data_IF_576848994698
#
_entry.id   IF_576848994698
#
_cell.length_a   1.000
_cell.length_b   1.000
_cell.length_c   1.000
_cell.angle_alpha   90.00
_cell.angle_beta   90.00
_cell.angle_gamma   90.00
#
_symmetry.space_group_name_H-M   'P 1'
#
loop_
_entity.id
_entity.type
_entity.pdbx_description
1 polymer ?
#
# COMPACT_ATOMS: atom_id res chain seq x y z
N UNK A 1 3.21 14.68 2.92
CA UNK A 1 1.82 14.38 3.55
C UNK A 1 0.68 13.57 3.06
N UNK A 2 0.56 12.03 3.29
CA UNK A 2 -0.34 11.10 2.62
C UNK A 2 -1.86 11.17 2.28
N UNK A 3 -2.16 12.49 4.07
CA UNK A 3 -3.34 12.63 4.11
C UNK A 3 -4.01 13.88 3.27
N UNK A 4 -3.54 14.96 2.71
CA UNK A 4 -3.68 15.43 1.65
C UNK A 4 -3.92 14.82 0.52
N UNK A 5 -2.71 13.52 0.20
CA UNK A 5 -2.95 12.63 -1.30
C UNK A 5 -4.24 11.88 -1.36
N UNK A 6 -4.56 11.36 -0.22
CA UNK A 6 -5.54 10.61 -0.18
C UNK A 6 -6.77 11.38 -0.32
N UNK A 7 -6.79 12.45 0.46
CA UNK A 7 -8.39 13.77 0.69
C UNK A 7 -8.89 13.45 -1.29
N UNK A 8 -7.16 13.98 -2.15
CA UNK A 8 -7.51 14.37 -3.26
C UNK A 8 -7.97 13.18 -3.99
N UNK A 9 -7.49 11.75 -4.18
CA UNK A 9 -7.93 10.70 -4.41
C UNK A 9 -9.85 10.53 -3.73
N UNK A 10 -9.68 10.69 -2.95
CA UNK A 10 -11.46 10.76 -2.59
C UNK A 10 -12.32 11.79 -3.55
N UNK A 11 -12.01 13.24 -3.65
CA UNK A 11 -12.50 13.76 -4.14
C UNK A 11 -12.60 13.84 -5.68
N UNK A 12 -11.70 13.27 -6.21
CA UNK A 12 -11.71 12.67 -7.23
C UNK A 12 -12.42 11.69 -7.62
N UNK A 13 -13.05 10.50 -6.93
CA UNK A 13 -13.68 9.79 -6.95
C UNK A 13 -13.04 8.31 -7.53
N UNK A 14 -11.74 8.48 -6.81
CA UNK A 14 -10.45 7.14 -6.62
C UNK A 14 -10.62 6.11 -5.89
N UNK A 15 -10.70 4.89 -5.74
CA UNK A 15 -10.62 4.29 -4.43
C UNK A 15 -9.17 4.28 -3.85
N UNK A 16 -9.22 4.83 -3.23
CA UNK A 16 -8.15 4.89 -1.88
C UNK A 16 -8.35 3.24 -0.73
N UNK A 17 -9.35 2.55 -0.59
CA UNK A 17 -8.91 1.30 0.20
C UNK A 17 -8.93 0.07 -0.61
N UNK A 18 -8.53 -0.84 -0.63
CA UNK A 18 -8.53 -1.90 -0.69
C UNK A 18 -10.31 -2.70 -0.79
N UNK A 19 -11.25 -2.48 -0.10
CA UNK A 19 -12.42 -3.00 -0.48
C UNK A 19 -12.83 -2.46 -1.47
N UNK A 20 -12.65 -0.73 -1.85
CA UNK A 20 -13.30 -0.43 -2.74
C UNK A 20 -12.59 -0.52 -3.94
N UNK A 21 -11.10 -0.87 -3.84
CA UNK A 21 -10.35 -1.49 -5.57
C UNK A 21 -10.83 -3.29 -5.72
N UNK A 22 -11.93 -3.87 -4.92
CA UNK A 22 -11.99 -5.14 -5.00
C UNK A 22 -10.78 -5.78 -4.84
N UNK A 23 -9.67 -5.92 -3.86
CA UNK A 23 -8.91 -6.28 -3.52
C UNK A 23 -8.63 -7.01 -2.41
N UNK A 24 -8.43 -7.80 -1.67
CA UNK A 24 -8.78 -8.76 -0.44
C UNK A 24 -7.02 -7.74 0.24
N UNK A 25 -7.38 -7.96 1.62
CA UNK A 25 -6.45 -7.38 2.52
C UNK A 25 -5.02 -7.76 2.18
N UNK A 26 -5.10 -9.64 2.46
CA UNK A 26 -3.92 -10.29 2.19
C UNK A 26 -3.04 -9.93 1.07
N UNK A 27 -3.75 -9.95 0.01
CA UNK A 27 -3.24 -9.66 -1.22
C UNK A 27 -2.62 -8.40 -1.38
N UNK A 28 -2.96 -7.28 -0.80
CA UNK A 28 -2.10 -5.60 -0.45
C UNK A 28 -1.26 -6.13 0.11
N UNK A 29 -1.13 -6.97 1.47
CA UNK A 29 0.49 -6.59 2.28
C UNK A 29 1.21 -7.60 1.32
N UNK A 30 0.82 -8.79 1.08
CA UNK A 30 1.81 -10.06 0.10
C UNK A 30 2.25 -9.38 -1.17
N UNK A 31 1.33 -8.44 -1.97
CA UNK A 31 1.65 -7.34 -2.87
C UNK A 31 2.86 -6.46 -2.51
N UNK A 32 2.64 -5.71 -1.08
CA UNK A 32 3.93 -5.09 -0.54
C UNK A 32 4.99 -5.37 0.13
N UNK A 33 5.06 -6.40 0.34
CA UNK A 33 6.25 -7.93 0.97
C UNK A 33 7.44 -7.74 -0.24
N UNK A 34 6.92 -7.91 -1.93
CA UNK A 34 6.96 -8.19 -2.54
C UNK A 34 7.68 -7.40 -3.34
N UNK A 35 7.11 -6.13 -3.89
CA UNK A 35 7.07 -4.78 -4.65
C UNK A 35 8.31 -4.71 -5.36
N UNK A 36 9.69 -4.64 -4.10
CA UNK A 36 10.44 -4.13 -4.49
C UNK A 36 11.29 -5.57 -5.50
N UNK A 37 10.63 -6.51 -5.82
CA UNK A 37 11.56 -7.55 -6.49
C UNK A 37 11.24 -7.18 -8.13
N UNK A 38 10.06 -6.61 -8.46
CA UNK A 38 9.11 -6.40 -9.48
C UNK A 38 10.24 -5.87 -10.56
N UNK A 39 11.23 -5.28 -10.58
CA UNK A 39 11.92 -4.66 -10.92
C UNK A 39 13.30 -4.00 -10.42
N UNK A 40 14.05 -4.03 -10.94
CA UNK A 40 15.61 -4.06 -10.47
C UNK A 40 15.72 -2.32 -10.40
N UNK A 41 15.34 -1.69 -9.59
CA UNK A 41 15.11 -0.09 -9.41
C UNK A 41 15.08 -0.27 -7.82
N UNK A 42 16.47 0.89 -7.68
CA UNK A 42 16.32 1.27 -6.00
C UNK A 42 15.24 2.17 -5.78
N UNK A 43 14.47 2.01 -4.38
CA UNK A 43 13.06 2.87 -4.22
C UNK A 43 13.48 2.78 -2.79
N UNK A 44 11.99 3.61 -2.10
CA UNK A 44 12.05 3.64 -0.32
C UNK A 44 12.15 2.18 0.39
N UNK A 45 11.63 1.33 -0.86
CA UNK A 45 11.25 0.14 -0.05
C UNK A 45 12.86 -0.65 -0.02
N UNK A 46 13.63 -0.12 -0.34
CA UNK A 46 15.24 -0.72 -0.29
C UNK A 46 15.43 -1.99 -1.16
N UNK A 47 16.76 -2.96 -0.86
CA UNK A 47 16.65 -3.64 -1.49
C UNK A 47 16.19 -5.16 -0.67
N UNK A 48 15.46 -5.48 0.33
CA UNK A 48 15.21 -5.93 1.11
C UNK A 48 13.43 -6.28 1.21
N UNK A 49 12.62 -5.18 0.88
CA UNK A 49 11.70 -4.50 1.16
C UNK A 49 11.09 -4.66 2.08
N UNK A 50 9.84 -4.57 2.70
CA UNK A 50 8.97 -4.54 3.90
C UNK A 50 9.33 -6.17 4.72
N UNK A 51 8.94 -5.80 5.89
CA UNK A 51 8.43 -7.40 6.16
C UNK A 51 7.09 -7.27 6.13
N UNK A 52 6.61 -8.25 6.60
CA UNK A 52 5.28 -8.73 6.37
C UNK A 52 4.56 -7.85 8.21
N UNK A 53 5.22 -7.73 8.68
CA UNK A 53 4.48 -6.72 9.82
C UNK A 53 4.83 -5.18 9.63
N UNK A 54 5.45 -4.62 9.22
CA UNK A 54 5.59 -3.54 8.48
C UNK A 54 4.60 -2.95 7.74
N UNK A 55 4.74 -4.12 6.76
CA UNK A 55 3.60 -3.99 5.86
C UNK A 55 2.21 -3.42 5.84
N UNK A 56 1.91 -4.74 7.22
CA UNK A 56 0.50 -5.07 7.37
C UNK A 56 -0.14 -3.38 8.27
N UNK A 57 1.04 -3.33 9.30
CA UNK A 57 1.12 -2.02 10.18
C UNK A 57 0.85 -0.92 8.72
N UNK A 58 1.43 -0.68 7.93
CA UNK A 58 1.82 0.26 7.57
C UNK A 58 0.16 0.25 5.94
N UNK A 59 -0.28 -0.77 5.52
CA UNK A 59 -1.46 -0.99 5.29
C UNK A 59 -2.93 -0.51 6.05
N UNK A 60 -2.59 -1.06 7.31
CA UNK A 60 -3.43 -0.61 8.53
C UNK A 60 -3.32 0.87 8.89
N UNK A 61 -2.58 1.66 9.22
CA UNK A 61 -1.93 3.06 9.71
C UNK A 61 -2.39 3.78 8.63
N UNK A 62 -2.64 3.67 7.27
CA UNK A 62 -2.92 4.77 6.07
C UNK A 62 -4.28 4.34 5.97
N UNK A 63 -5.12 2.94 6.43
CA UNK A 63 -6.11 2.71 6.27
C UNK A 63 -6.64 2.37 4.53
N UNK A 64 -5.38 1.44 4.09
CA UNK A 64 -5.97 0.75 3.21
C UNK A 64 -6.32 -0.39 3.21
N UNK A 65 -6.10 -0.62 4.27
CA UNK A 65 -6.78 -1.92 4.82
C UNK A 65 -7.67 -1.58 6.58
N UNK A 66 -8.87 -2.20 6.78
CA UNK A 66 -9.27 -2.47 8.10
C UNK A 66 -8.42 -3.43 9.12
#
# INVERSE_FOLDING_TARGET
DWKMIKEKLIEAGVPTTAEEAGISPDMVVKALTIAHKVRDRYTILGSSGLTLSAAEKLARVTGVIK
#
